data_IF_721871734941
#
_entry.id   IF_721871734941
#
_cell.length_a   1.000
_cell.length_b   1.000
_cell.length_c   1.000
_cell.angle_alpha   90.00
_cell.angle_beta   90.00
_cell.angle_gamma   90.00
#
_symmetry.space_group_name_H-M   'P 1'
#
loop_
_entity.id
_entity.type
_entity.pdbx_description
1 polymer ?
#
# COMPACT_ATOMS: atom_id res chain seq x y z
N UNK A 1 3.91 10.57 -2.42
CA UNK A 1 3.76 10.02 -1.53
C UNK A 1 3.29 10.72 -0.54
N UNK A 2 2.82 12.04 -0.86
CA UNK A 2 2.01 12.55 0.03
C UNK A 2 0.69 12.23 0.16
N UNK A 3 0.18 11.46 -0.83
CA UNK A 3 -1.37 11.48 -0.66
C UNK A 3 -1.29 9.79 -0.12
N UNK A 4 -0.63 9.21 -0.18
CA UNK A 4 -0.33 7.43 0.45
C UNK A 4 -0.41 8.12 1.84
N UNK A 5 0.09 9.05 2.44
CA UNK A 5 0.49 9.14 4.01
C UNK A 5 -0.91 9.69 4.69
N UNK A 6 -1.77 10.38 4.13
CA UNK A 6 -2.94 10.64 4.54
C UNK A 6 -3.83 9.24 4.76
N UNK A 7 -3.92 8.26 3.46
CA UNK A 7 -4.61 7.14 4.29
C UNK A 7 -4.56 6.55 5.15
N UNK A 8 -3.07 6.25 5.56
CA UNK A 8 -3.42 5.48 6.61
C UNK A 8 -4.03 5.87 8.07
N UNK A 9 -4.19 7.15 8.29
CA UNK A 9 -4.86 7.56 9.41
C UNK A 9 -6.65 8.00 9.38
N UNK A 10 -6.98 7.55 7.86
CA UNK A 10 -8.42 7.70 7.90
C UNK A 10 -9.37 6.45 7.75
N UNK A 11 -10.06 6.33 8.51
CA UNK A 11 -11.06 5.44 8.71
C UNK A 11 -12.43 5.79 7.70
N UNK A 12 -13.09 4.41 7.57
CA UNK A 12 -14.27 4.34 6.36
C UNK A 12 -15.25 5.90 7.54
N UNK A 13 -16.01 6.68 6.75
CA UNK A 13 -16.70 7.77 6.77
C UNK A 13 -15.91 8.85 7.19
N UNK A 14 -14.62 9.05 7.57
CA UNK A 14 -14.22 10.12 7.26
C UNK A 14 -14.55 11.23 6.47
N UNK A 15 -14.09 10.72 5.29
CA UNK A 15 -14.30 10.85 3.88
C UNK A 15 -15.58 10.44 2.89
N UNK A 16 -16.23 11.23 2.26
CA UNK A 16 -17.13 10.90 1.16
C UNK A 16 -17.03 9.97 0.58
N UNK A 17 -17.81 9.38 -0.06
CA UNK A 17 -17.51 7.48 -1.15
C UNK A 17 -16.39 8.13 -1.67
N UNK A 18 -17.15 9.53 -2.91
CA UNK A 18 -16.42 9.57 -3.83
C UNK A 18 -14.25 9.88 -3.46
N UNK A 19 -14.49 10.65 -2.53
CA UNK A 19 -12.92 10.75 -1.84
C UNK A 19 -12.08 9.16 -1.88
N UNK A 20 -13.13 8.21 -0.67
CA UNK A 20 -12.59 6.83 -0.36
C UNK A 20 -12.03 6.58 -1.39
N UNK A 21 -13.04 6.23 -2.74
CA UNK A 21 -12.37 5.51 -4.31
C UNK A 21 -11.44 6.53 -4.53
N UNK A 22 -11.11 7.42 -4.76
CA UNK A 22 -10.46 8.33 -4.84
C UNK A 22 -8.78 7.99 -4.53
N UNK A 23 -9.35 8.25 -3.43
CA UNK A 23 -7.86 7.56 -2.32
C UNK A 23 -7.87 5.82 -2.08
N UNK A 24 -8.19 5.19 -2.34
CA UNK A 24 -8.19 3.95 -2.42
C UNK A 24 -7.48 3.47 -4.22
N UNK A 25 -7.68 3.91 -5.18
CA UNK A 25 -7.22 4.07 -6.23
C UNK A 25 -5.72 3.96 -6.43
N UNK A 26 -5.31 4.84 -5.48
CA UNK A 26 -3.48 5.00 -5.20
C UNK A 26 -3.29 3.77 -4.28
N UNK A 27 -4.01 3.22 -3.66
CA UNK A 27 -3.63 1.80 -2.43
C UNK A 27 -3.74 0.20 -3.63
N UNK A 28 -4.82 0.69 -4.77
CA UNK A 28 -5.07 -0.63 -5.54
C UNK A 28 -4.22 -1.36 -6.04
N UNK A 29 -2.85 -0.75 -6.21
CA UNK A 29 -1.42 -1.54 -6.61
C UNK A 29 -1.19 -2.69 -5.42
N UNK A 30 -1.36 -2.59 -4.29
CA UNK A 30 -1.54 -3.25 -3.65
C UNK A 30 -1.92 -4.95 -3.61
N UNK A 31 -3.14 -4.29 -4.03
CA UNK A 31 -4.50 -5.64 -4.42
C UNK A 31 -3.60 -6.30 -5.59
N UNK A 32 -3.10 -5.79 -6.22
CA UNK A 32 -2.45 -6.50 -7.83
C UNK A 32 -2.08 -8.17 -8.00
N UNK A 33 -1.96 -8.67 -8.93
CA UNK A 33 -1.67 -10.15 -8.96
C UNK A 33 0.12 -9.68 -8.48
N UNK A 34 0.47 -10.99 -7.36
CA UNK A 34 1.68 -11.05 -7.09
C UNK A 34 2.78 -10.48 -7.86
N UNK A 35 3.16 -10.42 -9.15
CA UNK A 35 3.91 -10.42 -10.04
C UNK A 35 3.99 -8.71 -10.64
N UNK A 36 2.69 -8.49 -10.27
CA UNK A 36 2.73 -6.81 -10.98
C UNK A 36 3.04 -6.01 -9.46
N UNK A 37 2.58 -6.82 -8.54
CA UNK A 37 3.11 -5.67 -7.24
C UNK A 37 4.28 -5.94 -7.22
N UNK A 38 5.09 -7.14 -6.77
CA UNK A 38 6.21 -7.38 -6.71
C UNK A 38 7.38 -6.32 -8.32
N UNK A 39 6.55 -6.18 -9.34
CA UNK A 39 7.76 -5.44 -10.27
C UNK A 39 7.64 -4.15 -9.93
N UNK A 40 6.42 -3.75 -9.49
CA UNK A 40 6.25 -2.37 -8.93
C UNK A 40 7.07 -2.13 -7.63
N UNK A 41 7.43 -2.38 -6.95
CA UNK A 41 8.06 -2.58 -5.59
C UNK A 41 9.77 -2.65 -6.17
N UNK A 42 9.65 -3.48 -6.94
CA UNK A 42 11.26 -3.21 -7.53
C UNK A 42 11.21 -1.98 -8.09
N UNK A 43 10.73 -1.34 -9.02
CA UNK A 43 10.79 -0.63 -9.83
C UNK A 43 10.82 0.84 -9.03
N UNK A 44 9.73 0.79 -7.53
CA UNK A 44 9.93 2.16 -6.66
C UNK A 44 11.77 2.18 -5.95
N UNK A 45 11.80 0.72 -5.71
CA UNK A 45 13.30 0.90 -5.19
C UNK A 45 14.51 1.13 -6.41
N UNK A 46 13.96 1.14 -7.99
CA UNK A 46 15.02 1.57 -8.89
C UNK A 46 14.96 3.38 -9.11
N UNK A 47 13.88 3.80 -8.86
CA UNK A 47 13.96 5.32 -8.94
C UNK A 47 13.90 5.50 -7.74
N UNK A 48 14.02 5.72 -6.50
CA UNK A 48 15.12 5.90 -5.43
C UNK A 48 16.38 5.44 -5.04
N UNK A 49 17.13 4.69 -6.39
CA UNK A 49 17.93 4.13 -6.16
C UNK A 49 19.30 5.41 -6.67
N UNK A 50 19.83 5.72 -5.52
CA UNK A 50 20.79 6.57 -6.32
C UNK A 50 20.33 8.35 -5.08
N UNK A 51 19.21 7.92 -5.04
CA UNK A 51 18.80 9.17 -4.26
C UNK A 51 18.63 8.67 -2.52
N UNK A 52 18.29 7.71 -2.17
CA UNK A 52 18.49 7.07 -1.22
C UNK A 52 19.16 5.73 -1.21
N UNK A 53 20.27 5.53 0.55
CA UNK A 53 20.96 4.33 0.76
C UNK A 53 20.03 3.25 0.77
N UNK A 54 20.05 2.19 -0.68
CA UNK A 54 19.19 0.85 -0.31
C UNK A 54 18.61 0.38 1.11
N UNK A 55 19.57 0.66 1.77
CA UNK A 55 19.05 -0.60 3.03
C UNK A 55 18.11 0.48 3.81
N UNK A 56 18.19 1.52 3.60
CA UNK A 56 17.35 2.97 4.30
C UNK A 56 16.26 2.87 3.51
N UNK A 57 15.87 2.94 2.23
CA UNK A 57 14.60 2.66 1.48
C UNK A 57 14.28 1.11 1.67
N UNK A 58 14.86 0.32 2.18
CA UNK A 58 14.32 -1.42 1.93
C UNK A 58 13.85 -1.14 3.64
N UNK A 59 14.68 -0.58 4.71
CA UNK A 59 13.45 -0.57 5.59
C UNK A 59 12.55 0.43 6.00
N UNK A 60 12.45 1.12 5.46
CA UNK A 60 11.42 2.28 5.76
C UNK A 60 10.22 1.98 4.61
N UNK A 61 10.16 1.20 3.62
CA UNK A 61 9.41 0.32 3.13
C UNK A 61 8.87 -0.48 3.56
N UNK A 62 9.57 -1.69 4.41
CA UNK A 62 9.03 -2.53 5.18
C UNK A 62 8.56 -2.14 5.97
N UNK A 63 8.76 -1.35 6.61
CA UNK A 63 8.22 -0.33 7.97
C UNK A 63 6.66 0.46 7.54
N UNK A 64 6.24 0.74 6.15
CA UNK A 64 5.28 1.42 5.58
C UNK A 64 4.61 0.13 5.22
N UNK A 65 4.80 -0.80 5.05
CA UNK A 65 4.03 -1.94 4.68
C UNK A 65 3.13 -2.96 5.77
N UNK A 66 4.46 -2.92 6.86
CA UNK A 66 3.96 -3.44 8.20
C UNK A 66 2.77 -2.68 8.73
N UNK A 67 2.88 -1.03 8.40
CA UNK A 67 1.55 -0.21 9.22
C UNK A 67 0.81 -0.24 8.55
N UNK A 68 0.42 -0.62 7.25
CA UNK A 68 -0.65 -0.82 6.41
C UNK A 68 -1.25 -2.29 6.56
N UNK A 69 -0.16 -2.95 6.62
CA UNK A 69 -0.67 -4.48 7.19
C UNK A 69 -1.99 -4.39 8.39
N UNK A 70 -0.99 -3.54 9.64
CA UNK A 70 -1.77 -3.40 10.33
C UNK A 70 -2.93 -3.16 10.92
N UNK A 71 -3.34 -2.39 9.52
CA UNK A 71 -5.04 -1.72 9.32
C UNK A 71 -6.04 -2.94 9.79
N UNK A 72 -7.28 -2.04 10.27
CA UNK A 72 -8.61 -3.11 9.84
C UNK A 72 -8.81 -3.27 8.76
N UNK A 73 -8.74 -2.32 8.27
CA UNK A 73 -9.12 -2.03 6.51
C UNK A 73 -8.14 -1.25 5.99
N UNK A 74 -7.50 -1.95 4.90
CA UNK A 74 -6.65 -1.47 3.84
C UNK A 74 -7.10 -0.35 2.37
N UNK A 75 -8.31 -0.69 2.71
CA UNK A 75 -9.02 0.17 1.45
C UNK A 75 -10.08 1.04 2.66
N UNK A 76 -10.84 2.05 2.28
CA UNK A 76 -11.92 2.79 2.58
C UNK A 76 -12.95 2.13 2.18
N UNK A 77 -13.37 2.43 1.00
CA UNK A 77 -14.62 1.87 0.58
C UNK A 77 -14.89 0.16 0.78
N UNK A 78 -15.85 -0.25 0.32
CA UNK A 78 -16.63 -0.98 0.18
C UNK A 78 -16.44 -1.66 -0.94
N UNK A 79 -16.47 -1.08 -2.01
CA UNK A 79 -15.60 -1.56 -3.41
C UNK A 79 -14.12 -2.21 -3.49
N UNK A 80 -13.52 -1.31 -3.13
CA UNK A 80 -11.81 -1.76 -3.16
C UNK A 80 -11.58 -3.18 -2.14
N UNK A 81 -12.47 -2.65 -0.54
CA UNK A 81 -11.82 -3.88 0.74
C UNK A 81 -12.44 -5.19 0.11
N UNK A 82 -13.84 -5.19 -0.48
CA UNK A 82 -14.35 -6.56 -0.71
C UNK A 82 -13.46 -7.19 -2.06
N UNK A 83 -12.95 -6.57 -2.83
CA UNK A 83 -12.07 -7.11 -3.97
C UNK A 83 -10.43 -7.48 -4.12
N UNK A 84 -9.62 -6.28 -3.11
CA UNK A 84 -8.88 -6.31 -2.87
C UNK A 84 -7.82 -6.69 -1.56
N UNK A 85 -8.38 -6.60 -0.52
CA UNK A 85 -8.36 -6.36 0.59
C UNK A 85 -7.15 -7.87 1.04
N UNK A 86 -8.04 -9.18 0.82
CA UNK A 86 -7.15 -10.18 1.06
C UNK A 86 -6.46 -10.24 0.10
N UNK A 87 -6.12 -10.36 -1.17
CA UNK A 87 -5.20 -9.69 -2.54
C UNK A 87 -3.84 -9.37 -1.68
N UNK A 88 -4.37 -8.05 -1.02
CA UNK A 88 -3.36 -6.96 -0.90
C UNK A 88 -2.74 -7.40 0.81
N UNK A 89 -3.21 -8.06 1.64
CA UNK A 89 -2.77 -8.34 2.80
C UNK A 89 -1.56 -9.64 2.40
N UNK A 90 -2.27 -10.26 1.45
CA UNK A 90 -1.13 -12.01 1.16
C UNK A 90 0.21 -11.32 0.62
N UNK A 91 0.12 -10.48 -0.65
CA UNK A 91 1.08 -9.04 -1.13
C UNK A 91 2.02 -9.07 -0.03
N UNK A 92 1.60 -7.88 1.05
CA UNK A 92 2.16 -7.49 2.46
C UNK A 92 2.54 -8.36 2.97
N UNK A 93 2.14 -9.80 3.44
CA UNK A 93 2.92 -10.60 4.34
C UNK A 93 4.23 -11.32 3.71
N UNK A 94 3.56 -11.21 2.44
CA UNK A 94 5.17 -12.22 1.72
C UNK A 94 6.53 -10.64 1.42
N UNK A 95 5.58 -9.90 1.12
CA UNK A 95 6.88 -8.71 0.91
C UNK A 95 7.71 -8.62 2.02
N UNK A 96 6.22 -8.55 3.74
CA UNK A 96 7.24 -8.37 5.04
C UNK A 96 8.05 -9.33 5.69
N UNK A 97 8.17 -10.64 5.04
CA UNK A 97 8.50 -11.73 6.15
C UNK A 97 9.95 -12.21 4.80
N UNK A 98 10.13 -11.62 3.54
CA UNK A 98 11.33 -11.47 3.02
C UNK A 98 11.99 -10.28 3.54
#
# INVERSE_FOLDING_TARGET
IELTARHSKLAPGDVDPEAALFLDCDMAILGAPAAVFDAYDRGIAEEYAGHVPGFLFRLNRRRFLKQVLAQPRIFLSDFFHQRLDAAARDNLRRRVER
#
